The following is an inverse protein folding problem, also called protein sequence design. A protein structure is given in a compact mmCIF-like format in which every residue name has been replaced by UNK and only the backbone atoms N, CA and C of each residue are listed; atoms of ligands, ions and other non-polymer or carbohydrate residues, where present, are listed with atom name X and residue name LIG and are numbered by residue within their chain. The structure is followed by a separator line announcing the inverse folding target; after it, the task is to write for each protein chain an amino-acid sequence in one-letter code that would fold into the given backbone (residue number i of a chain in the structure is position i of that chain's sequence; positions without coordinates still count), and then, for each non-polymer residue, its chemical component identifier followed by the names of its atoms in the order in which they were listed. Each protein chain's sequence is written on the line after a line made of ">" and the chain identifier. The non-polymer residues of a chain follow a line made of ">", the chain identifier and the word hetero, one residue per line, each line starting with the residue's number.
data_IF_529429038951
#
_entry.id   IF_529429038951
#
_cell.length_a   1.000
_cell.length_b   1.000
_cell.length_c   1.000
_cell.angle_alpha   90.00
_cell.angle_beta   90.00
_cell.angle_gamma   90.00
#
_symmetry.space_group_name_H-M   'P 1'
#
loop_
_entity.id
_entity.type
_entity.pdbx_description
1 polymer ?
#
# COMPACT_ATOMS: atom_id res chain seq x y z
N UNK A 1 -3.52 30.32 20.27
CA UNK A 1 -4.80 30.04 20.64
C UNK A 1 -5.37 29.63 19.27
N UNK A 2 -5.53 28.35 18.18
CA UNK A 2 -6.16 28.46 17.18
C UNK A 2 -7.88 28.05 17.52
N UNK A 3 -8.15 29.19 16.82
CA UNK A 3 -10.12 28.70 16.78
C UNK A 3 -9.99 27.83 15.78
N UNK A 4 -10.49 26.66 16.58
CA UNK A 4 -11.21 25.65 16.03
C UNK A 4 -12.49 26.47 15.01
N UNK A 5 -12.75 26.32 13.61
CA UNK A 5 -13.76 26.41 12.95
C UNK A 5 -14.71 25.91 13.43
N UNK A 6 -16.01 26.16 14.01
CA UNK A 6 -17.12 25.50 14.16
C UNK A 6 -17.68 25.02 12.64
N UNK A 7 -18.27 23.86 12.70
CA UNK A 7 -18.52 23.30 11.58
C UNK A 7 -20.07 23.61 11.49
N UNK A 8 -19.65 24.32 10.01
CA UNK A 8 -21.21 24.68 9.19
C UNK A 8 -21.54 23.89 8.59
N UNK A 9 -23.09 23.31 8.53
CA UNK A 9 -23.81 21.96 7.56
C UNK A 9 -23.93 22.70 5.97
N UNK A 10 -24.09 24.35 6.41
CA UNK A 10 -24.23 25.17 4.55
C UNK A 10 -23.03 24.67 4.11
N UNK A 11 -21.71 25.57 5.10
CA UNK A 11 -20.70 25.33 4.32
C UNK A 11 -20.33 23.87 3.73
N UNK A 12 -20.61 22.92 4.41
CA UNK A 12 -20.56 21.34 3.69
C UNK A 12 -21.49 21.38 2.75
N UNK A 13 -22.64 21.79 2.53
CA UNK A 13 -23.03 21.70 1.31
C UNK A 13 -22.82 22.19 0.46
N UNK A 14 -22.06 23.09 0.34
CA UNK A 14 -21.89 24.29 -0.68
C UNK A 14 -20.48 23.40 -1.02
N UNK A 15 -19.32 23.01 0.29
CA UNK A 15 -18.38 22.17 -0.70
C UNK A 15 -18.98 20.95 -1.53
N UNK A 16 -19.81 20.37 -0.72
CA UNK A 16 -19.92 18.98 -1.24
C UNK A 16 -20.71 19.13 -2.74
N UNK A 17 -21.53 19.94 -3.21
CA UNK A 17 -21.86 20.64 -4.48
C UNK A 17 -20.54 21.03 -5.31
N UNK A 18 -19.72 21.23 -4.97
CA UNK A 18 -18.66 21.91 -5.74
C UNK A 18 -17.73 20.47 -5.86
N UNK A 19 -17.43 19.74 -4.92
CA UNK A 19 -16.94 18.32 -4.82
C UNK A 19 -18.00 17.44 -6.15
N UNK A 20 -18.95 17.44 -6.37
CA UNK A 20 -19.86 16.90 -7.07
C UNK A 20 -19.64 17.52 -8.59
N UNK A 21 -19.79 18.38 -8.91
CA UNK A 21 -19.24 19.26 -9.96
C UNK A 21 -18.07 18.87 -9.90
N UNK A 22 -17.11 19.07 -9.58
CA UNK A 22 -15.90 18.76 -10.41
C UNK A 22 -15.23 17.46 -10.17
N UNK A 23 -15.71 16.60 -9.79
CA UNK A 23 -15.41 15.46 -9.97
C UNK A 23 -16.16 14.51 -11.41
N UNK A 24 -17.13 15.33 -11.73
CA UNK A 24 -17.63 15.29 -13.32
C UNK A 24 -17.36 15.27 -14.21
N UNK A 25 -16.62 16.59 -14.05
CA UNK A 25 -16.02 17.63 -15.56
C UNK A 25 -14.37 17.72 -15.25
N UNK A 26 -13.50 16.82 -14.43
CA UNK A 26 -11.99 17.06 -15.42
C UNK A 26 -11.47 15.25 -14.52
N UNK A 27 -11.93 14.32 -14.78
CA UNK A 27 -10.82 13.65 -14.88
C UNK A 27 -9.55 13.56 -15.18
N UNK A 28 -8.55 14.12 -15.35
CA UNK A 28 -7.19 14.02 -15.84
C UNK A 28 -6.51 12.68 -16.03
N UNK A 29 -5.63 12.38 -16.69
CA UNK A 29 -4.68 11.39 -16.77
C UNK A 29 -3.44 11.44 -15.96
N UNK A 30 -2.91 10.79 -14.65
CA UNK A 30 -1.53 11.16 -14.08
C UNK A 30 -0.62 11.69 -14.67
N UNK A 31 0.38 11.58 -16.02
CA UNK A 31 1.01 11.84 -16.29
C UNK A 31 0.45 13.37 -17.09
N UNK A 32 -0.46 13.93 -16.80
CA UNK A 32 -1.29 15.34 -17.25
C UNK A 32 -1.14 16.43 -15.70
N UNK A 33 -0.99 15.58 -14.86
CA UNK A 33 -1.12 16.27 -13.25
C UNK A 33 0.05 16.89 -13.00
N UNK A 34 1.06 16.52 -13.08
CA UNK A 34 2.46 16.96 -12.71
C UNK A 34 2.67 18.46 -13.01
N UNK A 35 1.95 18.38 -14.08
CA UNK A 35 1.94 20.14 -14.75
C UNK A 35 1.17 20.86 -14.29
N UNK A 36 -0.63 20.58 -13.36
CA UNK A 36 -1.18 21.61 -13.08
C UNK A 36 -1.54 21.18 -11.76
N UNK A 37 -0.92 22.18 -10.50
CA UNK A 37 -1.38 22.37 -9.04
C UNK A 37 -2.69 22.58 -8.90
N UNK A 38 -3.94 22.60 -9.94
CA UNK A 38 -5.21 22.70 -9.79
C UNK A 38 -6.31 21.83 -9.37
N UNK A 39 -5.59 20.57 -10.04
CA UNK A 39 -7.08 19.80 -10.41
C UNK A 39 -6.91 19.18 -9.46
N UNK A 40 -8.30 18.60 -8.52
CA UNK A 40 -8.67 18.10 -7.72
C UNK A 40 -8.73 16.48 -7.50
N UNK A 41 -9.29 15.88 -8.60
CA UNK A 41 -9.53 14.50 -8.91
C UNK A 41 -8.54 13.72 -9.83
N UNK A 42 -7.58 12.54 -9.59
CA UNK A 42 -7.38 12.17 -10.50
C UNK A 42 -7.68 10.47 -10.56
N UNK A 43 -7.53 10.31 -12.05
CA UNK A 43 -8.21 9.07 -12.45
C UNK A 43 -6.77 8.12 -12.79
N UNK A 44 -6.30 7.21 -11.82
CA UNK A 44 -5.64 5.97 -12.75
C UNK A 44 -6.36 5.29 -13.25
N UNK A 45 -5.91 4.79 -14.89
CA UNK A 45 -7.18 4.17 -15.25
C UNK A 45 -6.70 2.13 -15.04
N UNK A 46 -5.16 2.35 -14.64
CA UNK A 46 -4.99 0.87 -14.52
C UNK A 46 -3.96 1.27 -13.50
N UNK A 47 -4.44 1.07 -12.27
CA UNK A 47 -3.35 1.30 -10.86
C UNK A 47 -3.38 0.08 -9.96
N UNK A 48 -2.41 -0.10 -9.89
CA UNK A 48 -1.91 -1.25 -8.80
C UNK A 48 -1.74 -1.21 -7.47
N UNK A 49 -2.23 -1.89 -6.00
CA UNK A 49 -1.76 -1.39 -4.96
C UNK A 49 -1.60 -2.66 -4.55
N UNK A 50 -0.48 -2.18 -3.82
CA UNK A 50 0.15 -3.55 -2.79
C UNK A 50 -0.27 -3.00 -1.27
N UNK A 51 -0.45 -3.79 -0.15
CA UNK A 51 -0.87 -3.55 1.11
C UNK A 51 -0.25 -4.23 2.00
N UNK A 52 0.81 -4.06 2.27
CA UNK A 52 1.23 -4.78 3.71
C UNK A 52 0.90 -4.70 4.78
N UNK A 53 -0.07 -5.58 5.16
CA UNK A 53 -0.26 -6.02 7.21
C UNK A 53 0.38 -6.16 7.95
N UNK A 54 0.83 -5.47 9.20
CA UNK A 54 1.69 -6.18 10.45
C UNK A 54 0.96 -6.29 11.03
N UNK A 55 1.67 -7.69 12.12
CA UNK A 55 0.87 -8.17 13.29
C UNK A 55 1.90 -8.47 14.05
N UNK A 56 1.97 -7.58 15.33
CA UNK A 56 2.54 -7.90 16.89
C UNK A 56 1.88 -8.65 17.23
N UNK A 57 2.98 -9.79 17.62
CA UNK A 57 2.45 -11.25 18.89
C UNK A 57 2.60 -10.33 19.97
N UNK A 58 2.05 -9.57 21.30
CA UNK A 58 2.54 -9.10 22.59
C UNK A 58 1.64 -9.30 23.13
N UNK A 59 1.55 -9.92 24.54
CA UNK A 59 0.50 -9.88 25.70
C UNK A 59 1.14 -8.99 26.24
N UNK A 60 2.20 -7.70 26.21
CA UNK A 60 2.04 -7.00 27.09
C UNK A 60 3.24 -5.95 25.92
N UNK A 61 2.92 -4.94 25.37
CA UNK A 61 3.77 -3.87 24.84
C UNK A 61 4.58 -2.82 25.43
N UNK A 62 5.85 -2.52 24.93
CA UNK A 62 6.83 -1.72 25.48
C UNK A 62 6.19 -0.54 23.81
N UNK A 63 5.79 0.75 24.74
CA UNK A 63 4.96 1.37 23.75
C UNK A 63 6.41 2.23 22.82
N UNK A 64 7.38 2.28 23.43
CA UNK A 64 8.49 2.65 22.57
C UNK A 64 9.01 1.82 21.80
N UNK A 65 9.51 0.42 22.04
CA UNK A 65 9.82 -0.58 21.09
C UNK A 65 8.61 -1.10 19.93
N UNK A 66 7.73 -0.75 20.25
CA UNK A 66 6.27 -0.59 19.48
C UNK A 66 6.58 0.29 18.34
N UNK A 67 6.89 1.58 18.64
CA UNK A 67 6.84 2.96 18.09
C UNK A 67 8.12 3.13 16.82
N UNK A 68 9.22 2.13 17.58
CA UNK A 68 10.73 1.77 16.58
C UNK A 68 10.27 1.25 15.71
N UNK A 69 9.39 -0.13 16.23
CA UNK A 69 9.29 -0.81 15.30
C UNK A 69 7.98 -0.32 14.13
N UNK A 70 7.07 0.34 14.52
CA UNK A 70 6.50 0.63 13.53
C UNK A 70 7.70 2.22 12.24
N UNK A 71 8.71 2.91 12.98
CA UNK A 71 9.55 3.48 12.49
C UNK A 71 10.16 3.03 10.80
N UNK A 72 10.72 1.52 11.89
CA UNK A 72 11.59 0.73 11.24
C UNK A 72 10.75 0.35 9.48
N UNK A 73 9.38 -0.11 9.92
CA UNK A 73 8.92 -1.18 8.59
C UNK A 73 8.47 0.76 7.95
N UNK A 74 8.08 1.57 8.08
CA UNK A 74 7.45 3.00 7.54
C UNK A 74 8.67 3.33 6.50
N UNK A 75 10.08 3.39 6.78
CA UNK A 75 10.88 3.84 6.26
C UNK A 75 11.68 2.92 5.39
N UNK A 76 11.63 1.54 5.33
CA UNK A 76 11.87 0.44 4.59
C UNK A 76 10.97 0.01 3.68
N UNK A 77 9.91 -0.27 4.22
CA UNK A 77 8.37 -0.52 2.92
C UNK A 77 8.58 0.78 2.42
N UNK A 78 8.56 2.26 2.66
CA UNK A 78 8.31 3.22 1.59
C UNK A 78 9.84 3.21 0.99
N UNK A 79 11.00 2.29 1.28
CA UNK A 79 11.94 2.88 0.50
C UNK A 79 12.36 1.50 -0.67
N UNK A 80 11.17 0.70 -0.60
CA UNK A 80 11.09 -0.59 -1.74
C UNK A 80 10.24 0.19 -2.50
N UNK A 81 9.26 0.78 -1.89
CA UNK A 81 8.08 1.06 -2.86
C UNK A 81 8.58 2.41 -3.89
N UNK A 82 9.45 3.08 -2.75
CA UNK A 82 9.56 4.74 -3.64
C UNK A 82 11.26 4.09 -4.88
N UNK A 83 11.34 2.95 -5.29
CA UNK A 83 12.43 2.31 -5.76
C UNK A 83 11.93 1.57 -7.01
N UNK A 84 10.47 1.43 -6.92
CA UNK A 84 9.82 1.38 -8.54
C UNK A 84 9.50 2.62 -9.28
N UNK A 85 9.64 2.56 -10.87
CA UNK A 85 9.41 3.65 -11.20
C UNK A 85 7.99 4.58 -11.34
N UNK A 86 7.19 3.26 -11.16
CA UNK A 86 5.50 3.45 -11.52
C UNK A 86 5.08 4.12 -10.02
N UNK A 87 5.69 3.73 -9.10
CA UNK A 87 5.32 4.26 -7.63
C UNK A 87 4.54 5.74 -8.00
N UNK A 88 3.47 6.28 -7.21
CA UNK A 88 2.55 7.06 -7.41
C UNK A 88 2.83 7.29 -5.57
N UNK A 89 2.23 6.80 -4.84
CA UNK A 89 1.65 7.27 -3.23
C UNK A 89 1.85 6.19 -2.60
N UNK A 90 2.32 6.67 -1.44
CA UNK A 90 2.51 6.41 0.04
C UNK A 90 1.36 6.23 1.28
N UNK A 91 0.93 5.49 1.56
CA UNK A 91 -0.58 5.79 3.09
C UNK A 91 0.21 4.61 3.81
N UNK A 92 0.30 5.24 5.11
CA UNK A 92 0.69 4.54 6.28
C UNK A 92 -0.72 4.69 6.98
N UNK A 93 -1.37 3.76 7.54
CA UNK A 93 -2.77 3.71 8.34
C UNK A 93 -2.28 2.51 9.60
N UNK A 94 -2.14 2.94 10.89
CA UNK A 94 -1.96 1.79 11.97
C UNK A 94 -1.25 0.75 11.29
N UNK A 95 -1.85 -0.51 11.07
CA UNK A 95 -0.76 -1.70 10.61
C UNK A 95 -0.64 -1.84 9.32
N UNK A 96 -1.50 -0.92 8.92
CA UNK A 96 -1.34 -0.89 7.08
C UNK A 96 -0.31 -0.24 6.71
N UNK A 97 0.50 -0.70 5.40
CA UNK A 97 1.15 0.30 4.67
C UNK A 97 0.97 -0.01 3.03
N UNK A 98 0.40 0.74 2.64
CA UNK A 98 -0.26 0.60 1.34
C UNK A 98 0.29 1.82 -0.12
N UNK A 99 1.21 0.65 -1.10
CA UNK A 99 1.95 1.65 -2.42
C UNK A 99 1.07 1.41 -3.36
N UNK A 100 0.95 2.80 -4.04
CA UNK A 100 -0.23 2.95 -5.19
C UNK A 100 0.93 2.55 -6.34
N UNK A 101 0.40 2.60 -7.52
CA UNK A 101 1.46 2.23 -8.29
C UNK A 101 0.68 2.55 -9.79
N UNK A 102 1.02 3.38 -10.91
CA UNK A 102 0.23 3.12 -12.38
C UNK A 102 1.29 2.48 -12.77
N UNK A 103 0.20 1.26 -13.72
CA UNK A 103 0.58 0.11 -14.33
C UNK A 103 -0.19 -0.32 -15.49
N UNK A 104 -0.30 0.89 -15.85
CA UNK A 104 -1.06 0.84 -17.84
C UNK A 104 -0.85 -0.67 -18.64
N UNK A 105 0.45 -0.85 -18.53
CA UNK A 105 0.59 -2.16 -19.11
C UNK A 105 1.18 -3.41 -18.35
N UNK A 106 1.47 -5.01 -18.68
CA UNK A 106 1.13 -5.77 -18.20
C UNK A 106 2.88 -5.78 -18.00
N UNK A 107 3.73 -5.56 -18.61
CA UNK A 107 5.31 -5.02 -18.25
C UNK A 107 5.25 -4.06 -16.87
N UNK A 108 4.62 -3.39 -16.32
CA UNK A 108 4.29 -2.42 -15.02
C UNK A 108 4.35 -3.64 -14.24
N UNK A 109 3.08 -4.09 -14.29
CA UNK A 109 2.75 -5.05 -13.19
C UNK A 109 3.70 -6.02 -13.20
N UNK A 110 4.84 -7.27 -13.95
CA UNK A 110 5.32 -7.86 -13.36
C UNK A 110 6.59 -7.21 -12.87
N UNK A 111 7.30 -5.78 -12.92
CA UNK A 111 7.65 -4.82 -12.33
C UNK A 111 7.59 -4.66 -11.19
N UNK A 112 5.86 -4.99 -10.77
CA UNK A 112 5.38 -4.23 -9.48
C UNK A 112 5.80 -5.84 -9.26
N UNK A 113 6.03 -7.27 -9.26
CA UNK A 113 6.15 -8.27 -8.62
C UNK A 113 7.48 -8.48 -7.89
N UNK A 114 8.60 -7.64 -9.31
CA UNK A 114 9.95 -8.09 -8.91
C UNK A 114 9.95 -6.97 -7.43
N UNK A 115 9.03 -5.90 -7.41
CA UNK A 115 9.36 -4.80 -5.97
C UNK A 115 8.97 -6.03 -5.27
N UNK A 116 7.36 -6.30 -5.51
CA UNK A 116 6.73 -7.54 -4.02
C UNK A 116 7.68 -8.69 -3.55
N UNK A 117 8.33 -9.02 -4.57
CA UNK A 117 10.10 -9.84 -4.16
C UNK A 117 10.78 -9.41 -3.21
N UNK A 118 11.03 -8.55 -3.63
CA UNK A 118 11.94 -7.44 -2.99
C UNK A 118 11.68 -7.02 -1.47
N UNK A 119 10.48 -6.50 -1.52
CA UNK A 119 9.76 -5.97 -0.04
C UNK A 119 9.18 -7.31 0.67
N UNK A 120 8.86 -8.26 0.22
CA UNK A 120 9.17 -9.72 0.85
C UNK A 120 9.93 -10.07 1.27
N UNK A 121 11.39 -10.02 1.07
CA UNK A 121 12.42 -10.38 1.72
C UNK A 121 12.96 -9.06 2.61
N UNK A 122 13.04 -7.98 2.26
CA UNK A 122 13.06 -6.60 2.75
C UNK A 122 11.92 -6.83 4.55
N UNK A 123 10.81 -7.56 4.27
CA UNK A 123 10.59 -7.24 5.61
C UNK A 123 10.69 -8.96 6.70
N UNK A 124 11.31 -10.21 5.78
CA UNK A 124 11.63 -10.99 6.18
C UNK A 124 13.07 -10.51 7.13
N UNK A 125 13.90 -9.82 6.58
CA UNK A 125 14.95 -8.65 7.45
C UNK A 125 14.50 -8.20 8.48
N UNK A 126 13.52 -7.02 8.30
CA UNK A 126 13.22 -6.50 9.75
C UNK A 126 11.93 -7.46 10.57
N UNK A 127 11.43 -8.69 10.15
CA UNK A 127 11.13 -9.29 11.20
C UNK A 127 12.33 -10.24 11.60
N UNK A 128 13.39 -10.67 11.61
CA UNK A 128 15.00 -10.76 12.25
C UNK A 128 14.86 -9.95 12.91
N UNK A 129 15.45 -8.34 12.09
CA UNK A 129 16.08 -7.09 13.47
C UNK A 129 15.76 -6.94 14.45
N UNK A 130 14.02 -6.81 14.37
CA UNK A 130 13.16 -6.39 15.20
C UNK A 130 12.97 -7.52 16.55
N UNK A 131 13.01 -8.48 16.04
CA UNK A 131 12.98 -9.88 17.34
C UNK A 131 14.44 -10.26 17.71
N UNK A 132 15.41 -9.78 17.50
CA UNK A 132 16.51 -9.89 17.64
C UNK A 132 16.71 -8.67 18.75
N UNK A 133 16.55 -7.75 18.55
CA UNK A 133 17.40 -6.14 18.66
C UNK A 133 15.71 -5.34 19.89
N UNK A 134 14.64 -5.94 19.78
CA UNK A 134 13.27 -5.16 20.24
C UNK A 134 13.07 -6.43 21.16
N UNK A 135 13.10 -7.68 20.77
CA UNK A 135 12.00 -8.98 21.44
C UNK A 135 10.73 -8.72 21.11
N UNK A 136 10.23 -8.60 20.00
CA UNK A 136 9.21 -8.16 19.53
C UNK A 136 8.91 -9.07 18.45
N UNK A 137 7.64 -9.88 18.81
CA UNK A 137 7.53 -11.05 17.43
C UNK A 137 6.65 -10.02 16.83
N UNK A 138 7.23 -9.81 14.96
CA UNK A 138 6.38 -9.43 13.97
C UNK A 138 6.29 -10.41 12.79
N UNK A 139 4.63 -10.57 12.58
CA UNK A 139 4.50 -10.85 11.31
C UNK A 139 4.12 -9.92 10.97
N UNK A 140 3.70 -10.11 8.98
CA UNK A 140 3.29 -9.62 7.89
C UNK A 140 3.00 -10.30 7.05
N UNK A 141 1.93 -9.71 6.20
CA UNK A 141 1.05 -10.33 5.09
C UNK A 141 1.08 -9.24 3.65
N UNK A 142 1.30 -9.48 2.84
CA UNK A 142 1.52 -8.87 1.73
C UNK A 142 -0.26 -9.11 0.76
N UNK A 143 -1.23 -8.10 0.27
CA UNK A 143 -2.09 -8.31 -0.04
C UNK A 143 -2.09 -7.42 -1.61
N UNK A 144 -2.29 -7.67 -2.59
CA UNK A 144 -2.07 -7.12 -4.43
C UNK A 144 -3.30 -7.29 -4.95
N UNK A 145 -3.65 -5.99 -5.34
CA UNK A 145 -4.84 -6.02 -6.44
C UNK A 145 -4.50 -5.16 -7.53
N UNK A 146 -5.48 -4.62 -8.78
CA UNK A 146 -5.26 -4.37 -9.52
C UNK A 146 -6.65 -3.72 -10.27
N UNK A 147 -6.84 -2.56 -10.28
CA UNK A 147 -8.41 -1.92 -11.07
C UNK A 147 -7.83 -0.65 -11.55
N UNK A 148 -9.13 0.05 -11.56
CA UNK A 148 -9.24 1.48 -11.25
C UNK A 148 -9.27 2.13 -10.56
N UNK A 149 -8.02 3.36 -10.38
CA UNK A 149 -8.27 4.02 -8.80
C UNK A 149 -8.53 5.72 -8.90
N UNK A 150 -8.82 6.43 -8.28
CA UNK A 150 -9.46 7.82 -8.06
C UNK A 150 -8.64 8.27 -6.68
N UNK A 151 -7.96 9.55 -6.93
CA UNK A 151 -7.64 10.36 -6.00
C UNK A 151 -8.39 11.68 -6.20
N UNK A 152 -8.81 12.08 -4.97
CA UNK A 152 -9.25 12.91 -4.51
C UNK A 152 -7.69 14.22 -3.71
N UNK A 153 -7.79 15.10 -4.68
CA UNK A 153 -7.05 15.92 -3.47
C UNK A 153 -7.65 17.19 -2.79
N UNK A 154 -7.85 17.39 -1.11
CA UNK A 154 -8.46 18.06 -0.38
C UNK A 154 -7.96 19.55 -0.28
N UNK A 155 -7.00 19.85 -0.96
CA UNK A 155 -6.02 20.68 -0.46
C UNK A 155 -7.16 22.37 -0.82
N UNK A 156 -7.87 22.45 -1.27
CA UNK A 156 -8.29 23.36 -2.16
C UNK A 156 -9.75 23.79 -1.33
N UNK A 157 -10.43 22.95 -0.83
CA UNK A 157 -11.96 23.54 -0.07
C UNK A 157 -12.21 24.15 1.09
N UNK A 158 -10.94 25.05 1.38
CA UNK A 158 -11.05 25.77 2.70
C UNK A 158 -11.41 25.82 3.52
N UNK A 159 -10.66 24.21 3.49
CA UNK A 159 -10.28 23.72 5.19
C UNK A 159 -8.85 24.30 5.24
N UNK A 160 -8.52 24.82 6.26
CA UNK A 160 -7.29 24.95 6.82
C UNK A 160 -6.36 23.80 6.28
N UNK A 161 -4.94 24.33 4.89
CA UNK A 161 -4.11 23.18 5.21
C UNK A 161 -3.47 22.53 6.51
N UNK A 162 -3.65 22.81 7.82
CA UNK A 162 -3.15 22.19 9.01
C UNK A 162 -3.30 20.91 9.27
N UNK A 163 -4.27 20.18 9.11
CA UNK A 163 -4.93 19.22 9.28
C UNK A 163 -5.26 17.71 8.25
N UNK A 164 -5.62 18.00 6.76
CA UNK A 164 -5.98 17.49 5.83
C UNK A 164 -4.97 16.28 5.73
N UNK A 165 -4.77 14.93 5.35
CA UNK A 165 -3.87 14.42 4.54
C UNK A 165 -4.31 15.25 3.39
N UNK A 166 -3.56 15.33 2.15
CA UNK A 166 -3.47 16.17 0.79
C UNK A 166 -4.23 15.49 0.12
N UNK A 167 -4.12 14.06 0.15
CA UNK A 167 -4.61 13.30 -1.00
C UNK A 167 -5.32 11.86 -0.17
N UNK A 168 -6.67 11.75 -0.49
CA UNK A 168 -7.50 10.64 -0.57
C UNK A 168 -7.59 9.51 -1.67
N UNK A 169 -7.34 8.42 -1.66
CA UNK A 169 -7.60 7.35 -2.58
C UNK A 169 -8.64 6.47 -2.01
N UNK A 170 -9.32 6.08 -3.43
CA UNK A 170 -10.47 5.14 -3.12
C UNK A 170 -10.82 4.53 -4.86
N UNK A 171 -11.08 3.43 -4.33
CA UNK A 171 -11.48 2.37 -5.21
C UNK A 171 -11.24 0.89 -5.00
N UNK A 172 -11.68 -0.03 -6.02
CA UNK A 172 -12.23 -1.55 -5.36
C UNK A 172 -10.72 -2.11 -4.74
N UNK A 173 -9.70 -1.76 -5.85
CA UNK A 173 -8.60 -2.34 -5.65
C UNK A 173 -7.50 -2.27 -4.12
N UNK A 174 -8.36 -0.88 -3.93
CA UNK A 174 -7.67 -0.69 -2.13
C UNK A 174 -8.28 -1.43 -0.80
N UNK A 175 -9.67 -1.64 -1.14
CA UNK A 175 -10.19 -2.32 -0.19
C UNK A 175 -9.59 -3.87 -0.57
N UNK A 176 -9.83 -4.72 -1.86
CA UNK A 176 -9.70 -6.04 -1.69
C UNK A 176 -7.64 -6.27 -1.23
N UNK A 177 -7.18 -5.62 -1.69
CA UNK A 177 -5.60 -5.34 -1.35
C UNK A 177 -5.74 -5.53 -0.18
N UNK A 178 -6.21 -5.01 0.76
CA UNK A 178 -6.68 -4.77 2.23
C UNK A 178 -7.13 -5.98 2.62
N UNK A 179 -8.13 -6.81 1.86
CA UNK A 179 -8.57 -7.99 2.11
C UNK A 179 -7.46 -8.97 2.20
N UNK A 180 -6.71 -8.71 1.36
CA UNK A 180 -5.88 -9.94 1.07
C UNK A 180 -5.18 -9.98 1.83
N UNK A 181 -4.66 -8.57 2.32
CA UNK A 181 -3.82 -9.05 3.41
C UNK A 181 -3.93 -9.19 4.87
N UNK A 182 -5.22 -9.27 4.85
CA UNK A 182 -5.59 -9.13 6.81
C UNK A 182 -6.30 -10.79 6.63
N UNK A 183 -7.11 -11.34 5.31
CA UNK A 183 -8.39 -12.24 5.90
C UNK A 183 -7.60 -13.57 5.96
N UNK A 184 -6.21 -14.16 6.25
CA UNK A 184 -5.41 -15.29 6.16
C UNK A 184 -5.09 -15.69 7.43
N UNK A 185 -4.75 -14.46 8.65
CA UNK A 185 -4.11 -14.60 9.51
C UNK A 185 -4.45 -16.13 10.27
N UNK A 186 -5.64 -16.59 10.37
CA UNK A 186 -6.45 -17.30 11.06
C UNK A 186 -6.53 -18.91 10.33
N UNK A 187 -6.50 -19.38 9.03
CA UNK A 187 -6.49 -20.67 8.32
C UNK A 187 -5.59 -21.12 7.96
N UNK A 188 -4.13 -20.42 7.47
CA UNK A 188 -3.43 -21.07 7.04
C UNK A 188 -2.00 -20.78 7.97
N UNK A 189 -1.02 -21.69 8.77
CA UNK A 189 -0.10 -21.30 9.04
C UNK A 189 1.02 -21.48 8.34
N UNK A 190 0.72 -20.59 6.68
CA UNK A 190 1.88 -20.92 5.34
C UNK A 190 2.76 -19.90 5.62
N UNK A 191 4.14 -20.32 5.05
CA UNK A 191 4.95 -19.58 5.06
C UNK A 191 4.90 -18.90 3.46
N UNK A 192 3.58 -18.65 3.09
CA UNK A 192 3.29 -17.56 2.27
C UNK A 192 3.08 -16.59 2.84
N UNK A 193 3.63 -15.16 2.46
CA UNK A 193 3.08 -13.92 2.47
C UNK A 193 2.20 -13.18 1.41
N UNK A 194 2.72 -13.75 -0.18
CA UNK A 194 1.67 -12.78 -1.19
C UNK A 194 0.76 -13.40 -1.63
N UNK A 195 -0.71 -12.59 -1.24
CA UNK A 195 -1.68 -13.09 -2.11
C UNK A 195 -1.93 -12.11 -3.10
N UNK A 196 -2.21 -12.07 -4.04
CA UNK A 196 -2.50 -11.49 -5.09
C UNK A 196 -4.15 -12.11 -5.86
N UNK A 197 -4.87 -11.08 -6.32
CA UNK A 197 -6.09 -11.18 -6.79
C UNK A 197 -6.09 -12.04 -8.40
N UNK A 198 -7.00 -12.59 -8.83
CA UNK A 198 -7.08 -12.82 -10.24
C UNK A 198 -6.91 -12.14 -10.87
N UNK A 199 -6.95 -10.63 -10.89
CA UNK A 199 -7.41 -9.51 -11.95
C UNK A 199 -5.49 -9.21 -12.32
N UNK A 200 -4.34 -9.42 -11.06
CA UNK A 200 -3.36 -9.30 -10.68
C UNK A 200 -2.65 -10.65 -11.68
N UNK A 201 -2.79 -11.78 -11.33
CA UNK A 201 -2.82 -13.01 -12.07
C UNK A 201 -2.72 -13.28 -13.34
N UNK A 202 -3.71 -12.73 -13.89
CA UNK A 202 -4.34 -13.01 -15.42
C UNK A 202 -3.22 -11.56 -16.05
N UNK A 203 -2.81 -11.14 -15.62
CA UNK A 203 -1.62 -9.59 -16.42
C UNK A 203 -0.34 -9.48 -15.99
N UNK A 204 -0.19 -11.25 -15.26
CA UNK A 204 1.53 -11.61 -15.15
C UNK A 204 1.64 -12.10 -16.57
N UNK A 205 3.13 -12.35 -16.67
CA UNK A 205 3.56 -13.46 -17.33
C UNK A 205 3.30 -15.04 -17.30
N UNK A 206 3.26 -15.77 -18.22
CA UNK A 206 3.12 -17.43 -17.66
C UNK A 206 4.39 -17.34 -17.15
N UNK A 207 5.64 -17.19 -16.98
CA UNK A 207 6.73 -17.20 -16.25
C UNK A 207 6.40 -17.56 -14.93
N UNK A 208 5.89 -16.07 -14.40
CA UNK A 208 5.76 -15.81 -13.06
C UNK A 208 4.47 -16.29 -12.36
N UNK A 209 3.39 -16.90 -13.25
CA UNK A 209 2.15 -17.63 -12.77
C UNK A 209 3.09 -19.31 -11.96
N UNK A 210 3.72 -19.64 -12.43
CA UNK A 210 4.03 -21.11 -11.85
C UNK A 210 4.59 -20.65 -10.34
N UNK A 211 4.71 -19.96 -9.55
CA UNK A 211 5.15 -19.57 -8.32
C UNK A 211 3.86 -19.25 -7.44
N UNK A 212 2.54 -19.26 -8.02
CA UNK A 212 1.67 -18.67 -7.41
C UNK A 212 0.33 -20.34 -7.75
N UNK A 213 0.31 -20.81 -5.84
CA UNK A 213 -1.24 -21.66 -5.87
C UNK A 213 -2.01 -20.93 -6.05
N UNK A 214 -3.11 -21.40 -6.49
CA UNK A 214 -4.86 -20.82 -6.49
C UNK A 214 -5.01 -21.49 -5.32
N UNK A 215 -5.88 -20.32 -4.45
CA UNK A 215 -6.36 -20.61 -3.14
C UNK A 215 -8.18 -19.73 -3.77
N UNK A 216 -9.13 -20.44 -3.76
CA UNK A 216 -10.52 -19.63 -4.32
C UNK A 216 -10.48 -18.93 -4.99
N UNK A 217 -10.45 -17.37 -4.95
CA UNK A 217 -10.85 -16.33 -6.07
C UNK A 217 -9.72 -15.74 -5.96
N UNK A 218 -8.11 -16.32 -5.40
CA UNK A 218 -7.07 -15.27 -5.24
C UNK A 218 -6.00 -16.44 -5.22
N UNK A 219 -4.37 -15.77 -5.29
CA UNK A 219 -3.36 -16.78 -5.71
C UNK A 219 -2.44 -16.46 -4.58
N UNK A 220 -1.57 -17.59 -4.35
CA UNK A 220 -1.04 -17.53 -3.26
C UNK A 220 0.28 -17.50 -3.15
N UNK A 221 2.00 -16.74 -2.83
CA UNK A 221 3.12 -16.90 -2.78
C UNK A 221 4.06 -16.77 -2.18
N UNK A 222 4.99 -17.03 -2.59
CA UNK A 222 6.67 -16.31 -1.26
C UNK A 222 7.48 -16.65 -2.23
N UNK A 223 6.73 -15.30 -3.31
CA UNK A 223 7.97 -14.74 -3.83
C UNK A 223 9.27 -13.98 -3.34
N UNK A 224 10.61 -13.94 -3.23
CA UNK A 224 11.23 -13.10 -2.22
C UNK A 224 12.58 -12.80 -3.28
N UNK A 225 13.31 -12.02 -3.31
CA UNK A 225 14.11 -11.72 -3.37
C UNK A 225 15.79 -12.45 -3.33
N UNK A 226 15.97 -12.99 -4.29
CA UNK A 226 17.18 -14.34 -3.43
C UNK A 226 18.20 -13.52 -3.23
N UNK A 227 18.90 -12.73 -3.80
CA UNK A 227 19.92 -12.05 -3.12
C UNK A 227 19.85 -11.50 -1.57
N UNK A 228 18.85 -10.67 -1.38
CA UNK A 228 18.54 -10.15 -0.17
C UNK A 228 18.80 -11.51 0.71
N UNK A 229 17.81 -12.25 0.34
CA UNK A 229 18.12 -13.67 1.17
C UNK A 229 19.51 -13.91 1.91
N UNK A 230 20.13 -14.10 0.67
CA UNK A 230 21.16 -14.67 0.68
C UNK A 230 22.16 -13.92 1.59
N UNK A 231 22.01 -12.48 1.68
CA UNK A 231 22.55 -11.25 2.23
C UNK A 231 22.19 -11.49 4.00
N UNK A 232 21.25 -11.70 4.12
CA UNK A 232 20.25 -11.90 5.29
C UNK A 232 21.27 -13.12 6.10
N UNK A 233 21.17 -14.20 5.57
CA UNK A 233 21.67 -15.99 5.51
C UNK A 233 23.27 -15.68 5.88
N UNK A 234 24.06 -14.90 5.49
CA UNK A 234 25.26 -14.60 5.54
C UNK A 234 25.68 -13.63 6.78
N UNK A 235 24.36 -13.07 7.23
CA UNK A 235 25.21 -12.06 8.10
C UNK A 235 23.80 -12.26 9.52
N UNK A 236 23.36 -13.03 9.60
CA UNK A 236 22.62 -14.13 11.34
C UNK A 236 23.94 -14.95 11.36
N UNK A 237 24.82 -14.18 12.30
CA UNK A 237 25.74 -14.90 13.62
C UNK A 237 25.57 -13.53 14.89
#
# INVERSE_FOLDING_TARGET
>A
MEFFKIFSIEDADKRMDSIVKSVLQDTIPYNELIQNKRDWTYLLNKGSVVCVHLTFKTLQTDDEKLLKSYCICNNEIRAVFVDNRNFVDFIALGDDFIGIFDTPLCSDIDRLLETIGKLNAVLYCIKEKINMTLHLELDFQIGVDYTKLMMINNVENGLDNSFSSPRTWNGIALIKAKELSVSNFEVLPSEKHVYISARIYNNIKEEYKKFFSSCNDYYIADIVNTNIINWLKSHKS
#
